data_IF_100840999095
#
_entry.id   IF_100840999095
#
_cell.length_a   1.000
_cell.length_b   1.000
_cell.length_c   1.000
_cell.angle_alpha   90.00
_cell.angle_beta   90.00
_cell.angle_gamma   90.00
#
_symmetry.space_group_name_H-M   'P 1'
#
loop_
_entity.id
_entity.type
_entity.pdbx_description
1 polymer ?
#
# COMPACT_ATOMS: atom_id res chain seq x y z
N UNK A 1 -14.66 5.60 29.80
CA UNK A 1 -14.30 4.23 29.18
C UNK A 1 -14.23 3.30 29.63
N UNK A 2 -14.44 1.97 29.16
CA UNK A 2 -13.86 0.99 29.42
C UNK A 2 -12.97 0.57 28.29
N UNK A 3 -12.05 -0.04 28.60
CA UNK A 3 -10.99 -0.38 27.54
C UNK A 3 -11.21 -0.55 26.19
N UNK A 4 -12.08 -1.95 26.24
CA UNK A 4 -12.95 -2.56 25.23
C UNK A 4 -13.42 -1.17 24.42
N UNK A 5 -14.47 -0.17 25.13
CA UNK A 5 -14.49 1.00 24.25
C UNK A 5 -13.88 1.69 24.14
N UNK A 6 -12.55 2.12 24.47
CA UNK A 6 -11.37 2.77 23.83
C UNK A 6 -10.62 1.82 23.18
N UNK A 7 -10.69 0.85 22.49
CA UNK A 7 -10.49 -0.20 21.40
C UNK A 7 -11.28 -0.25 20.65
N UNK A 8 -12.03 -0.21 20.84
CA UNK A 8 -13.17 -0.25 19.76
C UNK A 8 -12.83 1.40 18.72
N UNK A 9 -13.00 2.47 19.74
CA UNK A 9 -12.72 3.71 19.15
C UNK A 9 -11.84 3.86 18.02
N UNK A 10 -10.60 3.21 18.76
CA UNK A 10 -9.38 2.98 17.76
C UNK A 10 -9.81 2.46 16.20
N UNK A 11 -9.94 1.22 16.77
CA UNK A 11 -10.68 0.01 15.94
C UNK A 11 -11.38 0.92 14.48
N UNK A 12 -12.38 1.66 15.25
CA UNK A 12 -13.63 2.87 13.97
C UNK A 12 -12.71 3.66 13.83
N UNK A 13 -11.84 4.15 14.06
CA UNK A 13 -11.17 5.98 13.66
C UNK A 13 -9.84 5.90 13.25
N UNK A 14 -9.23 4.42 13.18
CA UNK A 14 -7.79 4.72 12.66
C UNK A 14 -7.22 4.44 11.33
N UNK A 15 -6.74 5.50 10.90
CA UNK A 15 -6.31 5.48 9.42
C UNK A 15 -4.72 5.65 9.26
N UNK A 16 -4.44 4.88 8.66
CA UNK A 16 -3.12 4.75 8.06
C UNK A 16 -3.00 4.29 6.60
N UNK A 17 -1.96 4.97 6.48
CA UNK A 17 -1.67 5.31 4.30
C UNK A 17 -0.94 4.32 4.57
N UNK A 18 -0.96 3.27 3.17
CA UNK A 18 0.20 2.12 2.77
C UNK A 18 0.95 3.32 2.34
N UNK A 19 2.05 3.30 3.39
CA UNK A 19 3.51 4.33 2.94
C UNK A 19 4.41 3.64 1.96
N UNK A 20 4.34 2.30 2.06
CA UNK A 20 5.57 1.37 1.75
C UNK A 20 5.50 0.95 0.73
N UNK A 21 5.92 0.49 -0.39
CA UNK A 21 6.12 -0.33 -2.14
C UNK A 21 7.02 -1.82 -1.89
N UNK A 22 6.60 -2.73 -1.86
CA UNK A 22 6.84 -4.20 -1.61
C UNK A 22 7.08 -4.55 -3.05
N UNK A 23 8.68 -3.96 -3.72
CA UNK A 23 9.03 -4.30 -4.77
C UNK A 23 8.59 -5.86 -5.91
N UNK A 24 9.09 -7.54 -5.11
CA UNK A 24 8.97 -8.19 -5.20
C UNK A 24 7.62 -8.47 -5.62
N UNK A 25 6.65 -8.69 -4.50
CA UNK A 25 5.02 -8.43 -4.71
C UNK A 25 4.42 -7.71 -5.62
N UNK A 26 4.91 -6.62 -6.17
CA UNK A 26 4.29 -5.89 -6.48
C UNK A 26 2.88 -4.73 -5.90
N UNK A 27 3.12 -4.92 -4.33
CA UNK A 27 1.80 -4.30 -3.53
C UNK A 27 2.26 -3.22 -2.60
N UNK A 28 1.38 -2.50 -1.96
CA UNK A 28 1.56 -0.98 -1.14
C UNK A 28 1.20 -1.85 0.21
N UNK A 29 2.16 -1.71 1.41
CA UNK A 29 1.77 -2.20 2.73
C UNK A 29 1.90 -1.02 3.64
N UNK A 30 2.23 -1.13 5.14
CA UNK A 30 1.90 -0.72 6.13
C UNK A 30 3.21 -1.47 7.06
N UNK A 31 4.37 -0.73 7.36
CA UNK A 31 5.10 -1.18 8.48
C UNK A 31 4.18 -1.20 10.00
N UNK A 32 5.02 -1.53 11.05
CA UNK A 32 5.07 -1.90 11.67
C UNK A 32 4.94 0.11 12.77
N UNK A 33 6.13 0.31 12.32
CA UNK A 33 6.03 1.60 12.56
C UNK A 33 5.36 2.74 12.10
N UNK A 34 4.74 2.52 10.88
CA UNK A 34 3.29 3.33 9.96
C UNK A 34 2.28 3.46 10.82
N UNK A 35 2.12 2.01 11.36
CA UNK A 35 0.76 1.62 12.25
C UNK A 35 0.74 2.53 13.65
N UNK A 36 2.25 2.15 13.98
CA UNK A 36 2.47 3.13 15.84
C UNK A 36 2.36 4.17 15.73
N UNK A 37 2.83 5.10 14.79
CA UNK A 37 3.01 6.35 14.01
C UNK A 37 1.02 6.81 14.38
N UNK A 38 0.59 5.88 13.63
CA UNK A 38 -1.34 6.61 13.10
C UNK A 38 -1.89 6.16 14.46
N UNK A 39 -0.95 5.44 15.27
CA UNK A 39 -1.64 4.76 16.72
C UNK A 39 -1.48 6.22 18.04
N UNK A 40 -0.48 6.88 17.63
CA UNK A 40 -0.43 7.98 18.68
C UNK A 40 -1.20 9.29 18.76
N UNK A 41 -2.12 9.67 18.11
CA UNK A 41 -3.06 10.73 18.23
C UNK A 41 -4.04 9.95 19.79
N UNK A 42 -4.32 8.71 19.62
CA UNK A 42 -5.31 8.07 20.41
C UNK A 42 -4.78 7.88 21.93
N UNK A 43 -3.56 7.71 22.22
CA UNK A 43 -3.17 7.19 23.19
C UNK A 43 -3.22 8.20 24.34
N UNK A 44 -3.11 9.30 24.19
CA UNK A 44 -3.30 10.45 25.34
C UNK A 44 -4.91 10.94 24.92
N UNK A 45 -5.23 10.83 23.76
CA UNK A 45 -6.94 10.69 23.94
C UNK A 45 -7.89 10.06 24.57
N UNK A 46 -7.47 8.70 24.78
CA UNK A 46 -7.99 7.67 25.36
C UNK A 46 -7.58 7.25 26.74
N UNK A 47 -6.70 7.89 27.11
CA UNK A 47 -5.83 7.61 28.10
C UNK A 47 -5.33 5.94 28.18
N UNK A 48 -4.68 5.31 27.10
CA UNK A 48 -4.22 4.48 26.84
C UNK A 48 -2.47 4.63 26.41
N UNK A 49 -2.19 3.03 26.50
CA UNK A 49 -0.48 2.66 26.22
C UNK A 49 -0.48 1.43 24.92
N UNK A 50 0.23 1.23 24.40
CA UNK A 50 0.38 0.12 23.02
C UNK A 50 1.70 -0.26 23.61
N UNK A 51 1.78 -1.35 23.97
CA UNK A 51 3.27 -2.15 24.34
C UNK A 51 3.00 -3.30 22.96
N UNK A 52 4.72 -3.96 22.29
CA UNK A 52 4.66 -5.18 21.55
C UNK A 52 5.56 -5.82 22.41
N UNK A 53 5.39 -6.78 22.81
CA UNK A 53 6.52 -7.70 23.49
C UNK A 53 6.60 -9.06 22.11
N UNK A 54 8.21 -9.66 22.20
CA UNK A 54 8.39 -10.94 21.28
C UNK A 54 9.20 -11.67 22.09
N UNK A 55 9.06 -12.89 22.01
CA UNK A 55 9.55 -14.55 22.77
C UNK A 55 9.56 -15.27 21.67
N UNK A 56 10.68 -15.84 21.27
CA UNK A 56 10.80 -16.90 20.90
C UNK A 56 10.23 -18.38 21.32
N UNK A 57 9.20 -18.70 20.58
CA UNK A 57 8.08 -20.29 21.33
C UNK A 57 8.60 -21.34 20.68
N UNK A 58 9.72 -21.14 19.90
CA UNK A 58 10.00 -22.41 19.05
C UNK A 58 11.42 -21.89 18.83
N UNK A 59 11.92 -23.18 18.78
CA UNK A 59 13.50 -23.57 17.81
C UNK A 59 13.90 -24.80 16.86
N UNK A 60 13.10 -25.48 16.18
CA UNK A 60 12.73 -26.07 16.42
C UNK A 60 11.56 -26.76 14.79
N UNK A 61 11.47 -27.35 13.89
CA UNK A 61 12.43 -26.84 13.02
C UNK A 61 12.84 -25.59 12.83
N UNK A 62 12.43 -24.74 13.20
CA UNK A 62 12.68 -23.60 12.93
C UNK A 62 12.69 -22.89 14.03
N UNK A 63 13.19 -21.38 14.24
CA UNK A 63 12.61 -20.49 15.09
C UNK A 63 11.66 -20.10 14.99
N UNK A 64 10.40 -20.02 15.97
CA UNK A 64 9.18 -19.13 15.63
C UNK A 64 9.16 -17.84 16.72
N UNK A 65 8.91 -16.52 16.41
CA UNK A 65 8.73 -15.55 17.13
C UNK A 65 7.28 -15.36 17.20
N UNK A 66 6.93 -14.95 18.34
CA UNK A 66 5.75 -14.62 19.04
C UNK A 66 5.48 -13.36 19.24
N UNK A 67 5.16 -12.43 18.26
CA UNK A 67 4.70 -11.10 18.63
C UNK A 67 3.42 -10.61 19.35
N UNK A 68 3.67 -10.24 20.30
CA UNK A 68 2.26 -9.64 21.18
C UNK A 68 2.23 -8.02 21.07
N UNK A 69 1.12 -7.31 20.82
CA UNK A 69 0.57 -6.24 20.93
C UNK A 69 -0.34 -6.34 21.83
N UNK A 70 0.13 -5.51 22.81
CA UNK A 70 -0.80 -5.39 23.97
C UNK A 70 -1.34 -3.56 24.29
N UNK A 71 -2.54 -3.25 24.25
CA UNK A 71 -3.17 -2.04 24.48
C UNK A 71 -3.95 -2.17 26.08
N UNK A 72 -3.25 -1.24 26.77
CA UNK A 72 -3.87 -0.94 28.64
C UNK A 72 -3.92 0.49 28.95
N UNK A 73 -4.92 0.61 29.81
CA UNK A 73 -5.32 1.80 30.57
C UNK A 73 -5.02 2.02 31.75
N UNK A 74 -3.80 1.13 31.80
CA UNK A 74 -3.08 1.16 33.41
C UNK A 74 -3.56 0.36 34.46
N UNK A 75 -4.84 -0.21 34.30
CA UNK A 75 -5.22 -1.41 35.03
C UNK A 75 -6.16 -2.59 34.34
N UNK A 76 -6.11 -2.28 33.14
CA UNK A 76 -6.60 -3.40 32.48
C UNK A 76 -5.85 -4.02 30.70
N UNK A 77 -5.59 -4.94 30.42
CA UNK A 77 -5.25 -4.69 28.69
C UNK A 77 -5.94 -6.01 28.21
N UNK A 78 -5.74 -5.47 26.87
CA UNK A 78 -6.08 -6.49 26.08
C UNK A 78 -5.08 -6.63 24.80
N UNK A 79 -5.06 -8.19 24.46
CA UNK A 79 -3.64 -8.35 23.40
C UNK A 79 -4.08 -9.10 22.46
N UNK A 80 -3.22 -8.86 21.11
CA UNK A 80 -3.36 -9.35 20.41
C UNK A 80 -1.57 -10.30 19.98
N UNK A 81 -1.90 -11.42 19.64
CA UNK A 81 -0.42 -11.93 19.19
C UNK A 81 -0.34 -12.32 17.47
N UNK A 82 0.60 -12.29 17.23
CA UNK A 82 1.06 -13.16 15.91
C UNK A 82 2.59 -13.72 15.78
N UNK A 83 2.22 -14.91 14.71
CA UNK A 83 2.97 -15.29 15.13
C UNK A 83 3.92 -15.67 13.52
N UNK A 84 5.25 -15.95 13.45
CA UNK A 84 6.58 -15.80 12.44
C UNK A 84 8.08 -16.35 12.50
N UNK A 85 7.29 -16.94 11.55
CA UNK A 85 9.00 -18.30 11.49
C UNK A 85 9.99 -17.36 10.83
N UNK A 86 11.09 -17.81 11.51
CA UNK A 86 12.87 -17.23 11.03
C UNK A 86 13.31 -18.38 9.59
N UNK A 87 13.10 -17.52 8.74
CA UNK A 87 13.86 -18.84 7.95
C UNK A 87 15.16 -18.44 7.98
N UNK A 88 16.13 -18.98 8.50
CA UNK A 88 17.69 -19.09 8.40
C UNK A 88 18.39 -19.95 7.68
N UNK A 89 17.71 -19.67 6.24
CA UNK A 89 18.60 -20.22 5.34
C UNK A 89 18.14 -19.42 4.01
N UNK A 90 17.35 -18.25 4.23
CA UNK A 90 17.31 -17.18 3.66
C UNK A 90 18.64 -16.58 3.22
N UNK A 91 19.16 -16.94 1.61
CA UNK A 91 20.25 -16.34 0.90
C UNK A 91 20.29 -14.94 0.98
N UNK A 92 21.31 -13.78 1.26
CA UNK A 92 21.47 -12.68 0.92
C UNK A 92 21.13 -11.79 2.63
N UNK A 93 20.83 -12.51 3.52
CA UNK A 93 20.43 -11.90 4.67
C UNK A 93 21.77 -12.68 5.92
N UNK A 94 22.06 -11.54 6.66
CA UNK A 94 22.95 -12.52 7.84
C UNK A 94 22.01 -12.48 8.85
N UNK A 95 22.19 -13.25 9.87
CA UNK A 95 21.13 -14.14 11.01
C UNK A 95 20.26 -12.56 11.54
N UNK A 96 20.73 -11.90 12.11
CA UNK A 96 20.40 -10.64 12.83
C UNK A 96 19.12 -9.59 11.80
N UNK A 97 19.74 -9.86 10.54
CA UNK A 97 18.21 -9.47 9.54
C UNK A 97 17.48 -10.64 9.94
N UNK A 98 17.70 -11.84 9.01
CA UNK A 98 16.62 -12.73 9.10
C UNK A 98 15.58 -12.65 10.83
N UNK A 99 16.00 -12.32 12.16
CA UNK A 99 15.59 -12.17 13.05
C UNK A 99 14.51 -10.65 12.78
N UNK A 100 15.67 -9.86 12.75
CA UNK A 100 14.97 -8.61 12.39
C UNK A 100 13.35 -8.43 11.54
N UNK A 101 13.73 -9.07 10.07
CA UNK A 101 12.52 -9.27 9.34
C UNK A 101 11.32 -10.07 9.89
N UNK A 102 11.45 -10.89 10.52
CA UNK A 102 10.45 -11.84 11.08
C UNK A 102 9.89 -10.79 12.32
N UNK A 103 11.06 -10.30 13.12
CA UNK A 103 10.55 -9.34 13.97
C UNK A 103 9.56 -8.28 13.24
N UNK A 104 9.63 -7.70 12.06
CA UNK A 104 8.96 -6.56 11.88
C UNK A 104 8.13 -7.15 11.08
N UNK A 105 7.57 -8.06 10.45
CA UNK A 105 5.95 -9.15 9.92
C UNK A 105 5.28 -9.35 11.50
N UNK A 106 6.22 -10.13 12.32
CA UNK A 106 5.17 -10.31 13.84
C UNK A 106 4.78 -8.67 14.29
N UNK A 107 5.39 -7.66 14.46
CA UNK A 107 4.31 -6.63 15.01
C UNK A 107 3.82 -6.52 14.13
N UNK A 108 3.82 -6.05 13.24
CA UNK A 108 2.76 -5.59 11.95
C UNK A 108 1.52 -6.49 12.00
N UNK A 109 1.80 -7.87 11.98
CA UNK A 109 0.26 -8.35 12.24
C UNK A 109 -0.06 -8.30 13.55
N UNK A 110 0.67 -8.71 14.69
CA UNK A 110 0.19 -8.81 16.03
C UNK A 110 -0.10 -6.87 16.23
N UNK A 111 0.10 -5.79 15.99
CA UNK A 111 -0.93 -4.53 16.06
C UNK A 111 -2.36 -4.76 14.67
N UNK A 112 -2.02 -5.38 13.56
CA UNK A 112 -2.95 -5.70 12.84
C UNK A 112 -4.43 -6.06 13.36
N UNK A 113 -3.68 -7.49 13.94
CA UNK A 113 -4.83 -8.37 14.64
C UNK A 113 -5.58 -7.41 15.82
N UNK A 114 -5.03 -6.73 16.67
CA UNK A 114 -5.32 -5.93 17.62
C UNK A 114 -6.05 -4.63 17.21
N UNK A 115 -5.43 -4.03 16.07
CA UNK A 115 -6.74 -2.73 15.64
C UNK A 115 -7.38 -2.68 14.87
N UNK A 116 -7.91 -4.40 14.10
CA UNK A 116 -8.65 -4.36 13.04
C UNK A 116 -8.14 -4.11 11.73
N UNK A 117 -7.09 -3.55 11.57
CA UNK A 117 -6.13 -3.73 10.30
C UNK A 117 -5.69 -4.71 9.11
N UNK A 118 -6.73 -4.35 8.39
CA UNK A 118 -6.63 -5.14 6.80
C UNK A 118 -5.76 -4.70 5.86
N UNK A 119 -4.45 -5.47 5.78
CA UNK A 119 -3.40 -5.28 5.03
C UNK A 119 -4.12 -5.64 3.28
N UNK A 120 -4.57 -6.91 3.79
CA UNK A 120 -4.59 -7.85 2.00
C UNK A 120 -5.90 -7.04 1.38
N UNK A 121 -7.14 -6.52 1.74
CA UNK A 121 -7.61 -4.66 1.02
C UNK A 121 -6.72 -4.45 0.34
N UNK A 122 -6.00 -4.65 -1.00
CA UNK A 122 -5.12 -3.31 -1.25
C UNK A 122 -6.46 -2.45 -1.92
N UNK A 123 -5.94 -1.27 -2.01
CA UNK A 123 -6.63 0.25 -2.21
C UNK A 123 -7.28 -0.02 -3.35
N UNK A 124 -7.50 -0.88 -4.64
CA UNK A 124 -8.37 -1.31 -5.41
C UNK A 124 -9.65 -1.57 -4.84
N UNK A 125 -10.13 -1.31 -3.80
CA UNK A 125 -11.97 -2.03 -3.17
C UNK A 125 -12.02 0.40 -2.84
N UNK A 126 -11.26 0.99 -4.14
CA UNK A 126 -12.23 2.12 -4.42
C UNK A 126 -13.98 1.41 -5.25
N UNK A 127 -15.05 1.27 -4.40
CA UNK A 127 -15.72 1.04 -4.61
C UNK A 127 -16.39 2.72 -5.55
N UNK A 128 -15.48 2.92 -7.05
CA UNK A 128 -16.28 3.50 -7.78
C UNK A 128 -17.19 3.45 -8.20
N UNK A 129 -18.61 3.23 -7.68
CA UNK A 129 -20.08 3.33 -8.13
C UNK A 129 -19.42 4.69 -8.96
N UNK A 130 -19.12 4.44 -10.26
CA UNK A 130 -18.94 5.26 -11.16
C UNK A 130 -17.62 5.70 -11.39
N UNK A 131 -16.88 5.20 -12.11
CA UNK A 131 -16.15 4.99 -13.46
C UNK A 131 -15.43 3.42 -13.89
N UNK A 132 -15.15 3.11 -14.78
CA UNK A 132 -15.53 1.97 -15.82
C UNK A 132 -13.58 1.22 -15.90
N UNK A 133 -13.49 0.06 -15.32
CA UNK A 133 -13.26 -1.24 -15.85
C UNK A 133 -11.95 -0.70 -16.97
N UNK A 134 -10.63 -0.84 -16.15
CA UNK A 134 -9.21 -0.86 -17.51
C UNK A 134 -10.18 -1.64 -18.70
N UNK A 135 -10.24 -0.92 -19.14
CA UNK A 135 -10.94 -1.46 -20.75
C UNK A 135 -9.09 -0.82 -21.38
N UNK A 136 -8.48 -2.03 -21.76
CA UNK A 136 -7.46 -1.93 -22.64
C UNK A 136 -7.00 -0.75 -23.64
N UNK A 137 -6.26 0.07 -23.48
CA UNK A 137 -6.52 1.13 -24.29
C UNK A 137 -6.84 0.69 -25.97
N UNK A 138 -7.38 1.29 -26.89
CA UNK A 138 -7.26 0.42 -28.56
C UNK A 138 -5.67 0.91 -29.01
N UNK A 139 -5.39 0.39 -29.38
CA UNK A 139 -4.07 0.73 -30.34
C UNK A 139 -4.18 1.62 -31.27
N UNK A 140 -3.63 2.82 -30.92
CA UNK A 140 -3.58 3.46 -32.08
C UNK A 140 -2.06 3.28 -33.22
N UNK A 141 -2.07 3.37 -34.74
CA UNK A 141 -1.38 2.95 -35.03
C UNK A 141 -1.47 3.96 -36.36
N UNK A 142 -0.19 4.12 -37.02
CA UNK A 142 -0.76 5.12 -38.44
C UNK A 142 -1.54 3.92 -39.54
N UNK A 143 -1.92 5.56 -40.51
CA UNK A 143 -2.62 4.73 -41.26
C UNK A 143 -4.30 4.32 -40.97
N UNK A 144 -4.26 3.95 -39.46
CA UNK A 144 -5.73 4.08 -39.27
C UNK A 144 -7.28 5.00 -39.45
N UNK A 145 -7.96 5.29 -38.78
CA UNK A 145 -9.45 6.29 -39.30
C UNK A 145 -9.20 6.83 -37.54
N UNK A 146 -8.89 6.04 -36.98
CA UNK A 146 -7.99 6.92 -35.12
C UNK A 146 -7.33 7.14 -35.46
N UNK A 147 -6.26 7.29 -36.50
CA UNK A 147 -5.12 8.11 -36.47
C UNK A 147 -5.49 8.99 -37.28
N UNK A 148 -6.12 9.56 -38.08
CA UNK A 148 -6.69 10.91 -39.24
C UNK A 148 -7.36 11.48 -38.07
N UNK A 149 -8.32 10.79 -36.98
CA UNK A 149 -8.70 12.17 -36.28
C UNK A 149 -7.87 12.00 -34.91
N UNK A 150 -7.07 11.58 -34.64
CA UNK A 150 -6.08 12.48 -33.70
C UNK A 150 -5.12 13.12 -34.36
N UNK A 151 -4.91 13.19 -35.91
CA UNK A 151 -3.55 14.29 -36.45
C UNK A 151 -4.87 15.77 -36.71
N UNK A 152 -6.26 15.72 -36.74
CA UNK A 152 -6.53 16.60 -36.80
C UNK A 152 -7.21 16.99 -35.48
N UNK A 153 -7.03 16.86 -34.18
CA UNK A 153 -7.21 17.03 -32.52
C UNK A 153 -6.20 17.70 -32.43
N UNK A 154 -4.83 17.00 -33.08
CA UNK A 154 -3.83 18.32 -32.99
C UNK A 154 -3.50 19.39 -33.59
N UNK A 155 -3.75 19.31 -34.74
CA UNK A 155 -4.12 20.39 -35.44
C UNK A 155 -4.94 21.47 -34.91
N UNK A 156 -6.26 21.15 -34.70
CA UNK A 156 -7.26 22.18 -33.69
C UNK A 156 -6.88 22.81 -32.41
N UNK A 157 -5.49 22.24 -31.91
CA UNK A 157 -5.01 23.15 -30.81
C UNK A 157 -4.87 21.75 -29.77
N UNK A 158 -5.13 20.62 -29.97
CA UNK A 158 -5.16 19.28 -28.84
C UNK A 158 -3.97 18.93 -28.44
N UNK A 159 -3.54 18.62 -27.57
CA UNK A 159 -2.17 17.64 -26.93
C UNK A 159 -1.94 16.56 -27.02
N UNK A 160 -0.79 15.81 -27.50
CA UNK A 160 -0.60 14.86 -27.59
C UNK A 160 -0.84 13.93 -26.13
N UNK A 161 -0.50 14.87 -25.18
CA UNK A 161 -1.17 14.18 -23.46
C UNK A 161 -2.41 13.79 -23.53
N UNK A 162 -3.72 14.41 -23.91
CA UNK A 162 -4.90 13.64 -24.33
C UNK A 162 -5.31 12.92 -25.14
N UNK A 163 -3.82 12.15 -26.30
CA UNK A 163 -4.15 11.08 -27.16
C UNK A 163 -4.03 9.97 -25.93
N UNK A 164 -2.28 10.16 -25.46
CA UNK A 164 -1.48 8.68 -24.45
C UNK A 164 -2.90 8.88 -23.54
N UNK A 165 -3.84 9.13 -22.83
CA UNK A 165 -4.75 8.95 -21.85
C UNK A 165 -5.88 8.02 -22.42
N UNK A 166 -5.97 8.63 -23.80
CA UNK A 166 -6.96 7.71 -24.23
C UNK A 166 -6.67 6.13 -25.02
N UNK A 167 -5.40 5.99 -26.16
CA UNK A 167 -5.15 5.56 -26.47
C UNK A 167 -3.85 4.83 -26.07
N UNK A 168 -3.38 3.65 -26.62
CA UNK A 168 -2.21 2.99 -26.61
C UNK A 168 -1.48 3.11 -27.97
N UNK A 169 -0.69 4.30 -28.13
CA UNK A 169 -0.13 4.92 -28.78
C UNK A 169 1.61 4.51 -29.75
N UNK A 170 1.37 3.68 -30.65
CA UNK A 170 2.92 3.42 -31.10
C UNK A 170 3.73 4.58 -31.18
N UNK A 171 5.31 4.32 -31.06
CA UNK A 171 6.39 5.07 -31.02
C UNK A 171 6.39 5.70 -32.38
N UNK A 172 5.95 4.93 -33.60
CA UNK A 172 5.98 5.59 -34.55
C UNK A 172 4.97 6.63 -34.88
N UNK A 173 3.14 6.21 -34.17
CA UNK A 173 2.79 7.51 -34.20
C UNK A 173 2.29 8.76 -33.33
N UNK A 174 3.19 8.34 -32.74
CA UNK A 174 3.62 9.42 -31.54
C UNK A 174 4.95 10.45 -32.15
N UNK A 175 5.95 9.67 -33.12
CA UNK A 175 6.60 10.59 -33.90
C UNK A 175 5.88 11.40 -35.21
N UNK A 176 4.75 10.88 -35.50
CA UNK A 176 3.98 11.44 -36.64
C UNK A 176 2.84 12.35 -36.17
N UNK A 177 2.63 12.49 -35.07
CA UNK A 177 1.40 13.49 -34.43
C UNK A 177 2.51 14.90 -34.00
N UNK A 178 3.48 14.40 -33.67
CA UNK A 178 4.50 15.79 -33.56
C UNK A 178 4.84 16.51 -34.42
N UNK A 179 4.75 15.97 -35.78
CA UNK A 179 5.14 16.75 -37.26
C UNK A 179 3.70 17.80 -37.41
N UNK A 180 2.60 17.63 -36.70
CA UNK A 180 1.47 18.22 -36.88
C UNK A 180 1.22 18.99 -35.59
N UNK A 181 1.85 19.15 -34.80
CA UNK A 181 1.93 19.82 -33.23
C UNK A 181 2.22 21.35 -33.63
N UNK A 182 1.13 22.16 -33.63
CA UNK A 182 1.37 23.65 -33.78
C UNK A 182 2.55 23.56 -33.08
N UNK A 183 3.92 24.48 -33.25
CA UNK A 183 4.88 25.16 -32.30
C UNK A 183 4.05 26.26 -31.78
N UNK A 184 3.85 26.15 -30.45
CA UNK A 184 3.32 27.17 -29.39
C UNK A 184 4.60 27.75 -29.37
N UNK A 185 4.83 29.45 -30.20
CA UNK A 185 5.97 30.24 -30.15
C UNK A 185 5.25 30.77 -28.55
N UNK A 186 5.71 30.36 -27.59
CA UNK A 186 5.56 30.86 -25.97
C UNK A 186 6.98 30.65 -25.20
N UNK A 187 7.75 31.24 -25.11
CA UNK A 187 8.91 31.26 -24.35
C UNK A 187 10.40 31.85 -24.78
#
# INVERSE_FOLDING_TARGET
>A
MKLNEKLATIQTKFKSKKSRFNSFGKYNFRSAEDILEATKPYLLELGVSVKIDETIISTEPMPIVESKATISDGENSINATALVGVDLNQKGMQTPQQFGSASSYGKKYALGNLFLIDDTQDSDASNTHGKPVSKSKQKLDTGTDAFKKAVEYIKSGGSIKAINSKYDVSVKAIAELKNYEIADERG
#
